data_IF_742961687456
#
_entry.id   IF_742961687456
#
_cell.length_a   1.000
_cell.length_b   1.000
_cell.length_c   1.000
_cell.angle_alpha   90.00
_cell.angle_beta   90.00
_cell.angle_gamma   90.00
#
_symmetry.space_group_name_H-M   'P 1'
#
loop_
_entity.id
_entity.type
_entity.pdbx_description
1 polymer ?
#
# COMPACT_ATOMS: atom_id res chain seq x y z
N UNK A 1 -14.99 -0.62 -11.95
CA UNK A 1 -14.15 -0.75 -11.19
C UNK A 1 -14.38 -0.71 -9.91
N UNK A 2 -13.93 -1.43 -8.92
CA UNK A 2 -14.43 -2.85 -9.69
C UNK A 2 -16.22 -2.30 -8.98
N UNK A 3 -16.75 -1.12 -9.28
CA UNK A 3 -17.94 -1.35 -10.09
C UNK A 3 -18.50 -2.78 -9.80
N UNK A 4 -20.23 -2.78 -9.31
CA UNK A 4 -20.73 -4.02 -9.25
C UNK A 4 -20.66 -4.76 -10.95
N UNK A 5 -20.53 -3.53 -12.11
CA UNK A 5 -20.69 -4.40 -13.31
C UNK A 5 -19.01 -5.35 -13.34
N UNK A 6 -17.90 -4.75 -12.86
CA UNK A 6 -16.35 -4.96 -13.04
C UNK A 6 -16.06 -6.37 -12.54
N UNK A 7 -16.74 -6.32 -11.32
CA UNK A 7 -16.77 -7.58 -10.59
C UNK A 7 -17.49 -8.82 -11.00
N UNK A 8 -18.52 -8.43 -11.71
CA UNK A 8 -19.69 -9.30 -12.19
C UNK A 8 -18.42 -10.06 -13.72
N UNK A 9 -17.77 -9.35 -14.06
CA UNK A 9 -16.73 -10.36 -14.65
C UNK A 9 -15.92 -11.62 -14.22
N UNK A 10 -15.96 -11.75 -13.31
CA UNK A 10 -15.19 -12.56 -12.10
C UNK A 10 -16.13 -13.51 -11.66
N UNK A 11 -15.63 -14.92 -11.23
CA UNK A 11 -16.28 -15.62 -10.09
C UNK A 11 -16.59 -15.22 -9.27
N UNK A 12 -17.47 -15.47 -8.08
CA UNK A 12 -17.52 -14.88 -7.18
C UNK A 12 -16.43 -15.31 -6.21
N UNK A 13 -16.28 -14.58 -4.89
CA UNK A 13 -15.21 -15.08 -4.21
C UNK A 13 -16.40 -16.16 -3.22
N UNK A 14 -15.18 -17.51 -2.73
CA UNK A 14 -16.18 -18.57 -2.36
C UNK A 14 -16.53 -17.85 -1.25
N UNK A 15 -17.43 -18.36 -0.65
CA UNK A 15 -17.96 -18.41 1.36
C UNK A 15 -17.59 -19.22 1.99
N UNK A 16 -17.11 -20.24 2.05
CA UNK A 16 -16.55 -21.41 2.99
C UNK A 16 -14.84 -20.55 2.94
N UNK A 17 -14.34 -19.87 2.52
CA UNK A 17 -13.40 -19.30 2.75
C UNK A 17 -13.20 -18.57 3.82
N UNK A 18 -12.61 -18.33 4.95
CA UNK A 18 -12.02 -17.44 6.13
C UNK A 18 -11.32 -16.51 5.52
N UNK A 19 -11.66 -15.39 5.65
CA UNK A 19 -11.10 -13.38 5.29
C UNK A 19 -10.77 -13.26 6.36
N UNK A 20 -10.18 -12.40 6.38
CA UNK A 20 -9.35 -11.62 7.44
C UNK A 20 -10.49 -10.32 7.64
N UNK A 21 -10.98 -9.85 9.34
CA UNK A 21 -12.08 -9.42 9.65
C UNK A 21 -11.23 -8.12 9.57
N UNK A 22 -11.83 -7.37 8.33
CA UNK A 22 -10.97 -5.82 7.47
C UNK A 22 -12.46 -4.99 8.18
N UNK A 23 -12.04 -3.90 8.78
CA UNK A 23 -12.65 -2.71 8.73
C UNK A 23 -13.00 -1.58 7.27
N UNK A 24 -14.06 -1.52 6.96
CA UNK A 24 -13.92 -0.52 6.46
C UNK A 24 -14.71 0.51 6.25
N UNK A 25 -13.77 2.17 5.78
CA UNK A 25 -14.44 3.25 5.83
C UNK A 25 -14.54 3.87 4.81
N UNK A 26 -15.92 4.84 5.02
CA UNK A 26 -15.85 5.71 3.98
C UNK A 26 -15.10 7.05 3.96
N UNK A 27 -14.57 7.13 2.67
CA UNK A 27 -13.59 8.14 2.18
C UNK A 27 -14.67 9.49 2.02
N UNK A 28 -15.87 9.68 2.16
CA UNK A 28 -16.76 10.63 1.91
C UNK A 28 -16.66 11.40 3.77
N UNK A 29 -17.26 10.28 4.53
CA UNK A 29 -17.00 10.52 5.95
C UNK A 29 -15.70 11.17 6.35
N UNK A 30 -14.48 10.68 5.81
CA UNK A 30 -13.21 10.66 6.28
C UNK A 30 -12.66 12.76 5.57
N UNK A 31 -13.00 12.91 4.08
CA UNK A 31 -13.22 14.01 3.49
C UNK A 31 -13.40 15.14 4.60
N UNK A 32 -14.62 14.81 5.01
CA UNK A 32 -15.41 15.90 5.88
C UNK A 32 -15.16 15.69 6.87
N UNK A 33 -14.06 15.47 7.70
CA UNK A 33 -13.30 14.94 8.87
C UNK A 33 -14.11 14.67 9.93
N UNK A 34 -15.32 13.60 9.58
CA UNK A 34 -15.66 12.86 10.46
C UNK A 34 -15.17 12.22 11.84
N UNK A 35 -15.68 12.65 13.03
CA UNK A 35 -14.57 12.17 14.47
C UNK A 35 -14.56 11.07 14.74
N UNK A 36 -16.18 10.27 14.48
CA UNK A 36 -15.90 8.79 14.38
C UNK A 36 -15.11 7.88 13.19
N UNK A 37 -15.14 8.40 12.30
CA UNK A 37 -15.02 7.49 11.33
C UNK A 37 -13.24 7.80 11.52
N UNK A 38 -13.00 8.46 11.50
CA UNK A 38 -10.75 9.39 12.13
C UNK A 38 -10.49 8.66 12.97
N UNK A 39 -11.12 8.39 14.33
CA UNK A 39 -10.93 7.30 15.50
C UNK A 39 -10.85 6.21 15.31
N UNK A 40 -12.00 5.21 14.22
CA UNK A 40 -11.60 4.23 13.68
C UNK A 40 -10.88 3.79 12.78
N UNK A 41 -10.27 4.61 12.03
CA UNK A 41 -9.46 4.48 11.24
C UNK A 41 -8.20 4.64 11.94
N UNK A 42 -7.76 5.44 13.12
CA UNK A 42 -6.71 5.89 13.53
C UNK A 42 -6.54 4.40 13.91
N UNK A 43 -7.24 3.51 14.56
CA UNK A 43 -7.56 2.30 15.18
C UNK A 43 -6.88 1.17 14.81
N UNK A 44 -7.70 0.87 13.68
CA UNK A 44 -7.33 0.33 12.39
C UNK A 44 -5.75 0.04 11.82
N UNK A 45 -5.23 1.11 11.52
CA UNK A 45 -4.17 1.37 11.51
C UNK A 45 -3.18 1.38 12.50
N UNK A 46 -3.44 1.16 13.61
CA UNK A 46 -2.36 0.65 14.73
C UNK A 46 -2.27 -0.95 15.05
N UNK A 47 -4.29 -1.57 14.68
CA UNK A 47 -3.99 -2.67 15.53
C UNK A 47 -3.72 -3.79 14.09
N UNK A 48 -4.14 -3.40 12.63
CA UNK A 48 -4.05 -4.40 11.42
C UNK A 48 -3.29 -3.69 10.96
N UNK A 49 -3.26 -2.48 10.62
CA UNK A 49 -2.06 -1.59 9.61
C UNK A 49 -2.89 -2.01 8.17
N UNK A 50 -4.14 -2.49 8.23
CA UNK A 50 -4.80 -2.81 6.63
C UNK A 50 -6.33 -2.14 7.33
N UNK A 51 -6.95 -1.77 5.86
CA UNK A 51 -8.46 -1.72 6.16
C UNK A 51 -8.54 -1.71 4.61
N UNK A 52 -10.64 -1.50 4.34
CA UNK A 52 -10.75 -1.17 3.13
C UNK A 52 -11.09 0.34 3.02
N UNK A 53 -11.18 1.31 1.78
CA UNK A 53 -12.11 2.25 1.63
C UNK A 53 -12.77 2.33 0.91
N UNK A 54 -14.26 2.84 1.41
CA UNK A 54 -15.14 3.02 0.44
C UNK A 54 -14.99 4.38 -0.28
N UNK A 55 -15.14 4.43 -1.72
CA UNK A 55 -15.26 5.53 -2.18
C UNK A 55 -16.83 6.07 -2.66
N UNK A 56 -17.92 5.37 -2.19
CA UNK A 56 -19.43 5.63 -2.75
C UNK A 56 -19.78 7.37 -1.53
N UNK A 57 -20.42 7.64 -2.14
CA UNK A 57 -21.16 8.85 -0.95
C UNK A 57 -20.42 10.17 -1.79
N UNK A 58 -19.52 10.52 -2.73
CA UNK A 58 -19.07 11.70 -2.96
C UNK A 58 -18.71 11.60 -4.26
N UNK A 59 -18.53 12.96 -4.96
CA UNK A 59 -18.53 12.86 -6.57
C UNK A 59 -16.58 12.46 -6.70
N UNK A 60 -16.05 13.21 -5.84
CA UNK A 60 -14.49 12.33 -6.24
C UNK A 60 -13.99 11.29 -6.17
N UNK A 61 -15.28 10.31 -4.92
CA UNK A 61 -14.93 8.72 -5.63
C UNK A 61 -15.31 8.21 -6.33
N UNK A 62 -16.58 8.93 -7.08
CA UNK A 62 -17.31 8.32 -8.44
C UNK A 62 -16.04 8.20 -9.24
N UNK A 63 -15.62 9.89 -9.41
CA UNK A 63 -14.64 10.13 -10.14
C UNK A 63 -13.10 9.10 -10.29
N UNK A 64 -12.82 8.93 -8.92
CA UNK A 64 -11.60 8.67 -8.67
C UNK A 64 -11.90 6.73 -9.15
N UNK A 65 -13.11 6.50 -9.03
CA UNK A 65 -13.71 5.07 -9.23
C UNK A 65 -13.27 4.12 -10.91
N UNK A 66 -13.92 5.41 -11.61
CA UNK A 66 -13.87 5.85 -13.24
C UNK A 66 -12.57 5.68 -13.52
N UNK A 67 -11.90 6.74 -13.26
CA UNK A 67 -10.10 6.87 -13.72
C UNK A 67 -9.44 5.19 -13.43
N UNK A 68 -9.70 4.91 -11.96
CA UNK A 68 -9.49 3.33 -11.73
C UNK A 68 -9.63 2.73 -12.83
N UNK A 69 -11.13 2.53 -13.42
CA UNK A 69 -11.23 1.61 -14.48
C UNK A 69 -10.57 1.89 -15.66
N UNK A 70 -10.05 2.83 -15.99
CA UNK A 70 -8.70 3.28 -17.01
C UNK A 70 -7.34 2.72 -16.87
N UNK A 71 -7.18 2.64 -15.72
CA UNK A 71 -5.82 1.96 -15.02
C UNK A 71 -6.04 0.56 -15.49
N UNK A 72 -7.24 -0.34 -15.04
CA UNK A 72 -7.06 -1.81 -15.71
C UNK A 72 -7.28 -1.81 -17.10
N UNK A 73 -8.11 -1.16 -17.71
CA UNK A 73 -8.00 -1.11 -19.04
C UNK A 73 -6.57 -0.88 -19.61
N UNK A 74 -5.69 0.13 -19.23
CA UNK A 74 -4.30 0.40 -19.59
C UNK A 74 -3.53 -1.65 -19.19
N UNK A 75 -3.57 -1.57 -17.90
CA UNK A 75 -2.85 -2.63 -17.12
C UNK A 75 -2.56 -3.75 -18.55
N UNK A 76 -4.68 -4.40 -18.34
CA UNK A 76 -4.59 -5.54 -19.77
C UNK A 76 -4.15 -5.16 -21.18
N UNK A 77 -4.16 -3.61 -21.59
CA UNK A 77 -3.18 -3.22 -22.47
C UNK A 77 -1.74 -3.64 -22.82
N UNK A 78 -1.19 -2.92 -21.59
CA UNK A 78 0.39 -3.01 -21.08
C UNK A 78 0.77 -4.92 -21.17
N UNK A 79 -0.50 -5.41 -21.06
CA UNK A 79 0.64 -6.85 -20.93
C UNK A 79 -0.01 -7.76 -22.06
N UNK A 80 -1.19 -7.24 -23.00
CA UNK A 80 -1.10 -7.72 -24.75
C UNK A 80 0.21 -6.99 -25.42
N UNK A 81 1.22 -6.09 -25.09
CA UNK A 81 2.43 -5.98 -25.71
C UNK A 81 3.18 -7.79 -25.72
N UNK A 82 4.09 -7.78 -26.93
CA UNK A 82 5.02 -8.71 -27.41
C UNK A 82 6.05 -8.59 -25.34
N UNK A 83 6.03 -9.78 -25.02
CA UNK A 83 7.59 -9.97 -23.51
C UNK A 83 8.61 -9.07 -24.06
N UNK A 84 9.32 -8.98 -25.88
CA UNK A 84 10.41 -8.51 -26.15
C UNK A 84 10.46 -7.53 -25.58
N UNK A 85 9.36 -6.87 -26.31
CA UNK A 85 9.20 -5.05 -26.29
C UNK A 85 9.07 -4.53 -24.38
N UNK A 86 8.07 -5.38 -23.81
CA UNK A 86 8.53 -5.42 -22.28
C UNK A 86 9.73 -5.37 -21.39
N UNK A 87 10.30 -6.03 -22.24
CA UNK A 87 11.86 -6.27 -21.79
C UNK A 87 12.87 -4.92 -21.89
N UNK A 88 12.67 -4.52 -23.57
CA UNK A 88 13.23 -3.40 -23.28
C UNK A 88 13.17 -2.04 -21.76
N UNK A 89 12.00 -2.43 -21.73
CA UNK A 89 12.22 -1.21 -20.31
C UNK A 89 12.00 -2.12 -19.08
N UNK A 90 13.55 -2.56 -18.89
CA UNK A 90 13.66 -3.19 -17.61
C UNK A 90 13.86 -2.99 -16.18
N UNK A 91 13.59 -3.38 -15.28
CA UNK A 91 13.59 -3.17 -14.10
C UNK A 91 14.91 -3.61 -13.06
N UNK A 92 15.68 -2.43 -12.27
CA UNK A 92 16.63 -3.02 -11.81
C UNK A 92 17.02 -2.44 -10.75
N UNK A 93 16.42 -3.19 -9.73
CA UNK A 93 17.14 -3.13 -8.37
C UNK A 93 18.69 -3.40 -7.67
N UNK A 94 18.91 -2.67 -7.00
CA UNK A 94 18.30 -1.71 -5.93
C UNK A 94 18.12 -0.27 -6.41
N UNK A 95 18.66 -0.37 -7.83
CA UNK A 95 18.64 1.15 -8.24
C UNK A 95 17.65 2.12 -8.98
N UNK A 96 16.36 1.49 -9.67
CA UNK A 96 15.46 1.68 -9.48
C UNK A 96 13.70 0.13 -9.33
N UNK A 97 13.26 1.02 -9.01
CA UNK A 97 12.14 0.43 -9.07
C UNK A 97 10.84 0.32 -10.01
N UNK A 98 11.40 1.27 -10.76
CA UNK A 98 10.51 0.99 -11.89
C UNK A 98 10.62 0.45 -12.92
N UNK A 99 9.85 0.26 -14.31
CA UNK A 99 9.30 -0.51 -15.33
C UNK A 99 9.51 -1.82 -15.04
N UNK A 100 9.61 -2.59 -15.92
CA UNK A 100 9.24 -4.17 -16.30
C UNK A 100 10.02 -4.88 -15.78
N UNK A 101 9.35 -6.01 -14.69
CA UNK A 101 9.96 -7.28 -13.88
C UNK A 101 9.04 -8.60 -14.57
N UNK A 102 9.69 -9.25 -15.34
CA UNK A 102 9.37 -10.38 -15.93
C UNK A 102 8.28 -11.15 -14.69
N UNK A 103 7.93 -12.54 -15.19
CA UNK A 103 7.72 -13.31 -14.97
C UNK A 103 8.75 -13.99 -13.76
N UNK A 104 8.74 -14.62 -12.63
CA UNK A 104 10.24 -15.60 -12.08
C UNK A 104 11.34 -14.60 -11.62
N UNK A 105 11.35 -13.44 -11.87
CA UNK A 105 12.02 -12.97 -11.43
C UNK A 105 12.91 -13.04 -9.83
N UNK A 106 12.14 -12.65 -9.16
CA UNK A 106 12.41 -12.91 -7.43
C UNK A 106 12.60 -14.60 -7.71
N UNK A 107 13.17 -14.88 -6.47
CA UNK A 107 13.02 -16.48 -6.27
C UNK A 107 12.24 -16.45 -4.63
N UNK A 108 11.22 -17.80 -4.81
CA UNK A 108 10.59 -17.88 -3.30
C UNK A 108 10.99 -18.94 -3.29
N UNK A 109 12.15 -19.68 -2.59
CA UNK A 109 12.86 -20.61 -2.48
C UNK A 109 13.82 -21.03 -3.20
N UNK A 110 13.35 -22.43 -4.04
CA UNK A 110 13.85 -22.69 -5.66
C UNK A 110 13.18 -22.13 -6.83
N UNK A 111 11.91 -21.62 -6.47
CA UNK A 111 11.08 -21.40 -8.17
C UNK A 111 11.19 -19.67 -8.02
N UNK A 112 11.09 -19.14 -9.12
CA UNK A 112 10.65 -18.15 -9.69
C UNK A 112 9.22 -17.63 -9.07
N UNK A 113 9.24 -16.21 -8.95
CA UNK A 113 7.33 -15.77 -8.05
C UNK A 113 6.72 -15.86 -9.59
N UNK A 114 5.44 -15.82 -9.31
CA UNK A 114 4.04 -16.11 -10.17
C UNK A 114 3.76 -14.67 -10.80
N UNK A 115 4.28 -13.24 -10.67
CA UNK A 115 3.40 -11.92 -10.43
C UNK A 115 5.12 -11.27 -11.53
N UNK A 116 3.74 -10.73 -12.67
CA UNK A 116 4.87 -10.08 -13.46
C UNK A 116 4.39 -8.28 -13.24
N UNK A 117 5.13 -7.47 -12.91
CA UNK A 117 5.14 -6.25 -12.76
C UNK A 117 5.48 -5.08 -14.12
N UNK A 118 4.95 -3.85 -13.57
CA UNK A 118 5.35 -2.98 -14.55
C UNK A 118 5.45 -1.06 -13.08
N UNK A 119 6.19 -0.90 -13.07
CA UNK A 119 6.42 0.26 -12.19
C UNK A 119 5.79 1.76 -12.96
N UNK A 120 5.17 2.64 -12.82
CA UNK A 120 5.13 3.89 -13.61
C UNK A 120 5.94 4.94 -12.76
N UNK A 121 6.60 5.36 -12.98
CA UNK A 121 6.96 6.40 -11.86
C UNK A 121 6.47 7.79 -11.66
N UNK A 122 6.12 8.24 -10.64
CA UNK A 122 5.16 9.35 -10.45
C UNK A 122 5.67 10.25 -10.81
N UNK A 123 7.19 10.12 -10.75
CA UNK A 123 7.90 11.55 -10.90
C UNK A 123 8.29 11.99 -12.30
N UNK A 124 8.02 10.50 -12.79
CA UNK A 124 8.18 10.93 -14.37
C UNK A 124 7.04 11.42 -15.18
N UNK A 125 5.77 10.87 -14.43
CA UNK A 125 4.19 11.45 -15.09
C UNK A 125 3.89 12.98 -14.90
N UNK A 126 4.75 13.14 -13.20
CA UNK A 126 4.17 14.49 -12.61
C UNK A 126 5.29 15.59 -13.09
N UNK A 127 6.00 15.21 -13.47
CA UNK A 127 7.41 15.68 -14.33
C UNK A 127 8.11 16.31 -12.96
N UNK A 128 8.73 16.14 -11.73
CA UNK A 128 9.17 15.61 -10.98
C UNK A 128 10.77 15.32 -11.07
N UNK A 129 11.22 14.72 -12.14
CA UNK A 129 12.52 14.14 -12.56
C UNK A 129 12.08 13.96 -14.45
N UNK A 130 13.32 13.84 -14.61
CA UNK A 130 13.72 13.45 -16.26
C UNK A 130 12.62 12.72 -16.72
N UNK A 131 11.89 12.83 -17.76
CA UNK A 131 10.78 11.55 -18.32
C UNK A 131 11.65 10.62 -18.69
N UNK A 132 11.07 9.10 -18.21
CA UNK A 132 11.18 7.47 -18.24
C UNK A 132 10.69 7.27 -19.70
N UNK A 133 11.57 6.68 -20.50
CA UNK A 133 10.60 5.67 -21.62
C UNK A 133 10.20 4.74 -21.28
N UNK A 134 8.70 4.90 -21.58
CA UNK A 134 8.03 3.98 -21.34
C UNK A 134 7.07 3.65 -22.95
N UNK A 135 6.28 2.33 -22.84
CA UNK A 135 5.38 1.75 -24.42
C UNK A 135 4.85 2.53 -24.15
N UNK A 136 4.38 2.78 -25.81
CA UNK A 136 3.47 3.50 -26.41
C UNK A 136 2.12 4.11 -25.73
N UNK A 137 1.41 2.67 -25.07
CA UNK A 137 0.04 2.69 -24.31
C UNK A 137 0.07 3.64 -23.43
N UNK A 138 1.62 3.69 -22.69
CA UNK A 138 1.69 4.68 -21.24
C UNK A 138 1.84 6.28 -21.64
N UNK A 139 2.84 5.98 -22.67
CA UNK A 139 3.03 7.49 -23.22
C UNK A 139 1.86 8.28 -23.44
N UNK A 140 0.91 7.08 -24.28
CA UNK A 140 -0.44 8.24 -24.96
C UNK A 140 -1.55 7.90 -23.48
N UNK A 141 -1.25 7.50 -22.45
CA UNK A 141 -2.32 8.19 -21.49
C UNK A 141 -1.50 8.68 -20.43
N UNK A 142 -0.75 9.21 -20.85
CA UNK A 142 0.22 10.28 -19.59
C UNK A 142 -0.66 10.95 -18.64
N UNK A 143 -1.84 12.01 -19.38
CA UNK A 143 -2.77 13.10 -18.93
C UNK A 143 -3.48 12.37 -17.47
N UNK A 144 -4.08 10.84 -18.22
CA UNK A 144 -4.45 9.98 -17.48
C UNK A 144 -4.30 9.55 -16.34
N UNK A 145 -2.74 9.09 -16.45
CA UNK A 145 -1.91 8.41 -15.67
C UNK A 145 -1.87 9.78 -14.51
N UNK A 146 -1.54 10.78 -14.97
CA UNK A 146 -1.16 11.89 -13.82
C UNK A 146 -2.39 12.37 -12.92
N UNK A 147 -3.71 12.74 -13.35
CA UNK A 147 -4.80 13.00 -12.82
C UNK A 147 -5.12 11.63 -12.16
N UNK A 148 -4.70 9.97 -12.31
CA UNK A 148 -5.02 8.98 -11.79
C UNK A 148 -4.07 9.35 -10.51
N UNK A 149 -2.61 9.63 -10.49
CA UNK A 149 -1.25 9.46 -9.42
C UNK A 149 -2.08 10.79 -8.47
N UNK A 150 -2.15 11.98 -8.86
CA UNK A 150 -2.54 13.39 -8.04
C UNK A 150 -3.62 13.57 -7.50
N UNK A 151 -5.13 12.75 -7.81
CA UNK A 151 -6.25 11.98 -6.78
C UNK A 151 -5.81 11.01 -5.93
N UNK A 152 -5.05 9.83 -6.37
CA UNK A 152 -4.39 8.75 -5.90
C UNK A 152 -3.58 9.22 -4.24
N UNK A 153 -2.77 10.32 -4.50
CA UNK A 153 -2.10 11.41 -3.91
C UNK A 153 -2.97 12.17 -2.68
N UNK A 154 -4.30 12.92 -2.82
CA UNK A 154 -5.25 13.74 -2.58
C UNK A 154 -5.22 12.31 -1.49
N UNK A 155 -6.30 11.34 -1.92
CA UNK A 155 -6.53 10.24 -0.75
C UNK A 155 -5.77 9.67 -0.27
N UNK A 156 -4.58 9.71 -0.04
CA UNK A 156 -3.42 9.46 0.78
C UNK A 156 -2.99 10.75 1.86
N UNK A 157 -2.73 12.15 1.51
CA UNK A 157 -2.95 13.09 2.28
C UNK A 157 -4.05 13.21 2.96
N UNK A 158 -5.48 12.93 2.85
CA UNK A 158 -6.62 12.74 3.81
C UNK A 158 -6.61 11.59 4.77
N UNK A 159 -6.17 10.99 4.45
CA UNK A 159 -5.92 9.75 5.27
C UNK A 159 -4.28 10.32 6.32
N UNK A 160 -3.11 10.26 5.87
CA UNK A 160 -2.34 11.26 6.68
C UNK A 160 -2.21 12.23 7.72
N UNK A 161 -3.68 12.80 7.12
CA UNK A 161 -4.09 14.13 8.04
C UNK A 161 -5.15 13.75 9.21
N UNK A 162 -5.70 12.26 8.88
CA UNK A 162 -5.99 11.61 10.17
C UNK A 162 -5.25 11.61 10.91
N UNK A 163 -3.95 10.81 10.60
CA UNK A 163 -2.98 9.63 11.78
C UNK A 163 -2.36 10.91 12.22
N UNK A 164 -1.73 12.02 11.92
CA UNK A 164 -1.25 13.75 12.23
C UNK A 164 -1.98 13.93 13.43
N UNK A 165 -3.68 14.19 12.99
CA UNK A 165 -4.44 15.03 14.66
C UNK A 165 -4.72 13.31 15.62
N UNK A 166 -4.00 12.31 15.38
CA UNK A 166 -4.45 11.21 16.08
C UNK A 166 -2.91 11.24 17.36
N UNK A 167 -1.82 11.58 16.21
CA UNK A 167 -0.38 11.17 16.57
C UNK A 167 -0.25 12.70 17.47
N UNK A 168 -0.96 13.94 17.41
CA UNK A 168 -1.15 15.49 17.92
C UNK A 168 0.38 15.71 16.88
N UNK A 169 1.05 15.39 15.79
CA UNK A 169 1.40 16.11 15.00
C UNK A 169 0.92 17.02 14.57
N UNK A 170 1.45 18.18 13.63
CA UNK A 170 1.39 18.97 12.97
C UNK A 170 0.51 19.13 11.45
N UNK A 171 -0.80 19.24 11.36
CA UNK A 171 -1.13 18.76 10.17
C UNK A 171 -0.41 19.34 9.20
N UNK A 172 0.45 18.20 7.89
CA UNK A 172 0.60 18.37 6.89
C UNK A 172 2.24 17.92 7.18
N UNK A 173 2.70 17.18 8.25
CA UNK A 173 4.06 17.00 8.45
C UNK A 173 3.95 15.94 8.15
N UNK A 174 3.23 14.42 7.62
CA UNK A 174 3.73 13.56 6.59
C UNK A 174 3.71 13.95 5.12
N UNK A 175 2.89 14.97 4.81
CA UNK A 175 2.64 15.31 3.64
C UNK A 175 4.49 15.96 2.84
N UNK A 176 4.55 17.13 4.03
CA UNK A 176 6.27 17.26 3.42
C UNK A 176 7.28 16.72 3.93
N UNK A 177 7.01 15.10 4.32
CA UNK A 177 8.16 14.45 4.15
C UNK A 177 7.77 13.36 2.70
N UNK A 178 6.72 13.71 1.78
CA UNK A 178 6.54 12.69 0.69
C UNK A 178 6.10 14.02 -0.47
N UNK A 179 6.29 15.18 -0.53
CA UNK A 179 5.73 16.27 -1.92
C UNK A 179 5.69 15.69 -2.86
N UNK A 180 4.86 15.85 -3.47
CA UNK A 180 4.77 15.89 -5.28
C UNK A 180 5.51 16.47 -5.84
N UNK A 181 6.56 17.41 -5.80
CA UNK A 181 7.15 18.16 -6.16
C UNK A 181 8.66 17.49 -6.01
N UNK A 182 9.01 17.04 -5.05
CA UNK A 182 10.72 16.20 -5.46
C UNK A 182 10.30 14.58 -5.57
N UNK A 183 11.36 14.42 -5.98
CA UNK A 183 12.30 12.99 -6.53
C UNK A 183 11.44 12.05 -5.24
N UNK A 184 10.86 11.05 -5.26
CA UNK A 184 10.81 9.74 -4.58
C UNK A 184 10.69 8.34 -5.25
N UNK A 185 10.40 7.54 -4.34
CA UNK A 185 10.07 6.26 -5.09
C UNK A 185 8.37 5.59 -5.15
N UNK A 186 7.97 6.64 -5.17
CA UNK A 186 6.29 6.54 -5.37
C UNK A 186 6.10 5.79 -7.06
N UNK A 187 5.02 4.95 -6.62
CA UNK A 187 5.29 4.08 -7.94
C UNK A 187 3.67 3.92 -8.59
N UNK A 188 3.01 4.21 -9.22
CA UNK A 188 1.81 3.29 -10.17
C UNK A 188 2.19 1.98 -10.36
N UNK A 189 2.15 0.41 -10.03
CA UNK A 189 2.64 -0.42 -9.94
C UNK A 189 0.93 -0.77 -10.90
N UNK A 190 1.51 -1.34 -12.17
CA UNK A 190 0.12 -2.50 -12.48
C UNK A 190 1.19 -3.68 -12.83
N UNK A 191 -0.05 -4.69 -12.55
CA UNK A 191 0.76 -6.03 -12.24
C UNK A 191 -0.17 -6.98 -12.66
N UNK A 192 -0.03 -8.02 -12.86
CA UNK A 192 -0.85 -9.68 -13.35
C UNK A 192 -0.15 -10.60 -12.81
N UNK A 193 -0.81 -11.41 -12.83
CA UNK A 193 -0.82 -12.55 -12.30
C UNK A 193 -1.52 -13.91 -13.54
N UNK A 194 -1.01 -14.52 -13.71
CA UNK A 194 -1.20 -15.58 -14.58
C UNK A 194 -2.42 -16.24 -13.68
N UNK A 195 -3.32 -17.19 -14.39
CA UNK A 195 -4.09 -18.16 -13.84
C UNK A 195 -3.44 -19.36 -12.99
N UNK A 196 -3.74 -19.85 -12.08
CA UNK A 196 -3.07 -20.65 -10.98
C UNK A 196 -3.70 -21.81 -11.47
N UNK A 197 -3.65 -22.95 -11.77
CA UNK A 197 -3.89 -23.98 -12.37
C UNK A 197 -3.94 -25.33 -10.71
N UNK A 198 -5.03 -26.35 -10.87
CA UNK A 198 -4.77 -26.92 -9.65
C UNK A 198 -3.28 -27.56 -9.07
N UNK A 199 -2.56 -27.79 -10.08
CA UNK A 199 -0.82 -28.58 -10.22
C UNK A 199 -0.29 -27.55 -9.65
N UNK A 200 -0.21 -26.12 -9.79
CA UNK A 200 0.91 -25.20 -9.24
C UNK A 200 0.06 -24.20 -8.57
N UNK A 201 -0.80 -24.32 -7.65
CA UNK A 201 -1.05 -23.20 -6.80
C UNK A 201 -0.31 -22.48 -5.41
N UNK A 202 1.11 -22.66 -5.69
CA UNK A 202 2.11 -22.11 -4.98
C UNK A 202 1.90 -20.54 -4.55
N UNK A 203 2.49 -19.96 -3.76
CA UNK A 203 2.68 -18.45 -3.54
C UNK A 203 3.06 -17.87 -4.70
N UNK A 204 2.75 -16.59 -4.97
CA UNK A 204 2.78 -15.91 -6.29
C UNK A 204 3.59 -14.48 -5.88
N UNK A 205 3.87 -14.09 -4.20
CA UNK A 205 4.98 -13.18 -4.06
C UNK A 205 4.55 -13.39 -2.83
N UNK A 206 6.22 -13.63 -2.26
CA UNK A 206 6.09 -14.07 -0.70
C UNK A 206 5.44 -13.50 0.45
N UNK A 207 5.69 -13.48 1.56
CA UNK A 207 5.34 -12.62 2.64
C UNK A 207 6.16 -11.70 2.95
N UNK A 208 5.45 -10.23 2.88
CA UNK A 208 6.91 -8.84 2.72
C UNK A 208 5.96 -7.62 3.40
N UNK A 209 6.52 -6.67 3.84
CA UNK A 209 6.03 -5.44 4.56
C UNK A 209 6.26 -4.71 3.41
N UNK A 210 5.57 -3.50 3.31
CA UNK A 210 5.97 -2.71 2.19
C UNK A 210 6.97 -1.39 2.31
N UNK A 211 7.84 -1.22 1.58
CA UNK A 211 8.86 -0.30 1.98
C UNK A 211 8.23 1.24 1.32
N UNK A 212 7.19 1.58 1.86
CA UNK A 212 5.93 3.19 1.84
C UNK A 212 5.80 3.70 3.11
N UNK A 213 5.24 4.33 2.59
CA UNK A 213 3.74 5.16 3.92
C UNK A 213 2.85 4.77 3.54
N UNK A 214 2.19 4.44 2.48
CA UNK A 214 1.06 3.98 2.34
C UNK A 214 1.17 3.21 0.78
N UNK A 215 -0.18 2.61 0.68
CA UNK A 215 -0.37 1.53 -0.36
C UNK A 215 -2.45 1.81 -0.62
N UNK A 216 -2.18 1.94 -1.72
CA UNK A 216 -3.98 1.74 -2.77
C UNK A 216 -3.66 0.95 -3.13
N UNK A 217 -4.78 -0.23 -3.02
CA UNK A 217 -5.06 -1.44 -4.11
C UNK A 217 -6.08 -1.63 -4.24
N UNK A 218 -5.93 -1.85 -5.83
CA UNK A 218 -7.78 -2.65 -6.11
C UNK A 218 -6.96 -3.75 -7.30
N UNK A 219 -8.15 -4.64 -6.58
CA UNK A 219 -8.24 -5.91 -7.11
C UNK A 219 -9.42 -6.70 -7.31
N UNK A 220 -10.14 -7.28 -8.56
CA UNK A 220 -11.30 -7.90 -8.97
C UNK A 220 -11.34 -9.38 -7.87
N UNK A 221 -10.12 -9.81 -8.06
CA UNK A 221 -10.04 -11.06 -7.59
C UNK A 221 -9.39 -11.31 -5.79
N UNK A 222 -9.72 -12.42 -5.28
CA UNK A 222 -8.98 -12.24 -4.02
C UNK A 222 -6.94 -13.08 -5.02
N UNK A 223 -6.78 -13.77 -3.56
CA UNK A 223 -5.20 -13.98 -3.85
C UNK A 223 -4.32 -13.35 -2.52
N UNK A 224 -4.67 -12.02 -2.26
CA UNK A 224 -3.80 -10.98 -1.54
C UNK A 224 -4.10 -11.76 0.14
N UNK A 225 -3.37 -12.29 0.75
CA UNK A 225 -3.52 -12.51 2.45
C UNK A 225 -2.73 -12.08 3.60
N UNK A 226 -2.84 -11.45 4.32
CA UNK A 226 -2.79 -10.83 5.44
C UNK A 226 -1.95 -11.87 6.42
N UNK A 227 -0.76 -11.58 7.38
CA UNK A 227 -0.50 -12.22 8.45
C UNK A 227 -1.20 -11.80 9.60
N UNK A 228 -1.43 -13.31 10.17
CA UNK A 228 -2.15 -12.73 11.44
C UNK A 228 -1.21 -12.58 12.49
N UNK A 229 -1.67 -11.45 13.47
CA UNK A 229 -0.68 -10.91 14.55
C UNK A 229 0.34 -11.62 15.55
N UNK A 230 1.05 -11.47 15.66
CA UNK A 230 2.36 -12.73 16.26
C UNK A 230 2.50 -13.81 15.99
N UNK A 231 1.52 -14.06 14.50
CA UNK A 231 1.64 -15.30 13.80
C UNK A 231 3.03 -15.36 13.37
N UNK A 232 3.03 -17.13 13.09
CA UNK A 232 4.46 -17.58 12.40
C UNK A 232 4.55 -17.40 10.86
N UNK A 233 5.11 -16.46 10.16
CA UNK A 233 4.89 -16.59 8.78
C UNK A 233 5.08 -18.42 8.00
N UNK A 234 5.53 -18.84 8.50
CA UNK A 234 5.71 -20.13 7.60
C UNK A 234 4.55 -21.31 8.05
N UNK A 235 3.94 -20.93 8.97
CA UNK A 235 2.80 -21.38 8.95
C UNK A 235 1.12 -20.91 7.94
N UNK A 236 0.69 -22.12 7.22
CA UNK A 236 -0.20 -21.40 6.51
C UNK A 236 -1.16 -20.96 6.85
N UNK A 237 -1.31 -21.49 8.35
CA UNK A 237 -2.73 -21.33 8.66
C UNK A 237 -2.44 -20.24 9.49
N UNK A 238 -1.37 -19.29 9.57
CA UNK A 238 -1.43 -18.06 10.11
C UNK A 238 -1.62 -16.66 9.17
N UNK A 239 -1.91 -17.36 7.17
CA UNK A 239 -2.42 -16.55 6.59
C UNK A 239 -4.02 -16.39 6.49
N UNK A 240 -4.90 -15.21 5.94
CA UNK A 240 -6.12 -15.20 6.22
C UNK A 240 -6.15 -14.28 4.77
N UNK A 241 -7.24 -14.48 4.07
CA UNK A 241 -7.33 -13.68 2.72
C UNK A 241 -8.06 -12.14 3.30
N UNK A 242 -7.61 -11.36 2.69
CA UNK A 242 -8.46 -10.40 2.27
C UNK A 242 -9.37 -10.20 1.30
N UNK A 243 -10.56 -10.52 1.28
CA UNK A 243 -11.66 -10.19 0.09
C UNK A 243 -12.03 -8.69 -0.62
N UNK A 244 -11.90 -8.87 -1.94
CA UNK A 244 -11.95 -7.49 -2.46
C UNK A 244 -13.39 -7.12 -2.67
N UNK A 245 -13.59 -6.18 -2.31
CA UNK A 245 -15.07 -5.52 -2.48
C UNK A 245 -15.69 -4.55 -3.66
N UNK A 246 -16.78 -4.65 -3.99
CA UNK A 246 -17.23 -3.50 -4.68
C UNK A 246 -16.89 -1.74 -4.65
N UNK A 247 -16.51 -1.13 -5.31
CA UNK A 247 -16.52 0.55 -5.03
C UNK A 247 -15.53 0.45 -4.06
N UNK A 248 -14.30 -0.37 -3.42
CA UNK A 248 -13.37 -0.09 -2.36
C UNK A 248 -12.35 -0.54 -3.10
N UNK A 249 -11.45 0.35 -2.31
CA UNK A 249 -9.93 -0.15 -2.49
C UNK A 249 -9.48 -0.55 -1.12
N UNK A 250 -8.10 -1.97 -1.16
CA UNK A 250 -7.46 -2.30 0.01
C UNK A 250 -6.38 -1.03 0.27
N UNK A 251 -6.26 -0.53 1.66
CA UNK A 251 -5.42 0.23 1.94
C UNK A 251 -4.38 -0.37 3.04
N UNK A 252 -2.85 -0.37 2.76
CA UNK A 252 -2.09 -0.57 3.92
C UNK A 252 -1.25 0.87 4.19
N UNK A 253 -0.52 0.49 5.62
CA UNK A 253 0.46 1.40 5.73
C UNK A 253 1.62 0.87 5.33
N UNK A 254 3.10 1.05 5.52
CA UNK A 254 4.18 0.87 5.22
C UNK A 254 5.04 1.02 6.90
N UNK A 255 6.53 0.35 5.94
CA UNK A 255 7.16 0.55 7.21
C UNK A 255 7.89 1.98 6.92
N UNK A 256 8.08 2.67 6.70
CA UNK A 256 8.18 4.43 6.75
C UNK A 256 7.12 5.03 7.92
N UNK A 257 5.95 4.50 7.96
CA UNK A 257 5.29 4.90 9.36
C UNK A 257 5.38 4.22 10.29
N UNK A 258 5.91 3.19 10.42
CA UNK A 258 6.78 2.67 11.46
C UNK A 258 7.93 3.38 12.21
N UNK A 259 8.95 3.68 11.16
CA UNK A 259 9.99 4.30 11.47
C UNK A 259 9.53 5.64 12.22
N UNK A 260 8.22 6.74 11.15
CA UNK A 260 8.32 8.34 12.03
C UNK A 260 7.63 7.81 13.13
N UNK A 261 6.66 6.69 13.43
CA UNK A 261 5.68 6.63 14.99
C UNK A 261 6.55 6.01 15.67
N UNK A 262 7.92 5.88 15.75
CA UNK A 262 8.62 4.46 16.39
C UNK A 262 7.55 2.94 16.98
N UNK A 263 6.58 3.02 15.84
CA UNK A 263 6.25 1.61 15.53
C UNK A 263 4.55 1.67 16.38
N UNK A 264 4.10 3.00 16.82
CA UNK A 264 2.77 3.30 17.33
C UNK A 264 1.77 2.50 15.78
N UNK A 265 2.11 2.70 15.00
CA UNK A 265 1.26 2.65 13.70
C UNK A 265 1.91 1.33 13.26
N UNK A 266 1.02 0.26 12.15
CA UNK A 266 1.59 -1.06 12.20
C UNK A 266 1.45 -1.25 10.30
N UNK A 267 2.60 -1.76 10.36
CA UNK A 267 2.99 -2.22 8.97
C UNK A 267 2.83 -3.26 8.43
N UNK A 268 1.35 -3.97 8.47
CA UNK A 268 1.60 -5.98 8.53
C UNK A 268 2.07 -6.70 7.01
N UNK A 269 2.55 -7.50 7.67
CA UNK A 269 3.38 -8.65 6.80
C UNK A 269 2.26 -9.09 6.07
N UNK A 270 2.02 -9.57 4.94
CA UNK A 270 1.40 -10.05 3.98
C UNK A 270 2.03 -10.53 2.60
N UNK A 271 0.84 -11.16 1.89
CA UNK A 271 1.97 -12.06 0.78
C UNK A 271 0.59 -12.14 -0.48
N UNK A 272 0.99 -12.60 -1.43
CA UNK A 272 0.24 -13.18 -2.77
C UNK A 272 0.28 -14.12 -2.89
N UNK A 273 -1.08 -15.28 -2.61
CA UNK A 273 -1.18 -16.81 -3.43
C UNK A 273 -2.23 -16.72 -4.29
N UNK A 274 -2.41 -18.25 -4.60
CA UNK A 274 -3.42 -18.34 -5.55
C UNK A 274 -4.87 -18.28 -5.64
N UNK A 275 -4.97 -17.21 -6.22
CA UNK A 275 -6.86 -16.99 -5.99
C UNK A 275 -8.06 -18.00 -5.40
N UNK A 276 -8.75 -17.78 -4.44
CA UNK A 276 -9.48 -19.18 -3.80
C UNK A 276 -10.62 -19.37 -4.82
N UNK A 277 -10.93 -20.31 -4.86
CA UNK A 277 -12.06 -21.23 -5.86
C UNK A 277 -11.85 -20.96 -7.66
N UNK A 278 -12.63 -20.73 -7.72
CA UNK A 278 -12.82 -20.39 -9.39
C UNK A 278 -12.25 -19.17 -9.92
N UNK A 279 -12.05 -18.34 -8.89
CA UNK A 279 -11.31 -17.46 -9.15
C UNK A 279 -9.52 -17.56 -9.55
N UNK A 280 -9.45 -18.62 -9.12
CA UNK A 280 -7.74 -19.09 -9.76
C UNK A 280 -7.73 -19.38 -10.83
N UNK A 281 -8.65 -19.48 -12.03
CA UNK A 281 -8.70 -20.35 -13.33
C UNK A 281 -8.63 -18.76 -13.89
N UNK A 282 -8.37 -17.55 -13.29
CA UNK A 282 -8.69 -16.03 -14.32
C UNK A 282 -7.36 -15.68 -13.85
N UNK A 283 -6.58 -14.63 -15.27
CA UNK A 283 -6.13 -13.73 -14.82
C UNK A 283 -6.49 -12.69 -13.95
N UNK A 284 -5.50 -12.04 -12.92
CA UNK A 284 -5.66 -11.49 -12.06
C UNK A 284 -4.37 -10.16 -12.11
N UNK A 285 -5.53 -9.22 -12.28
CA UNK A 285 -5.03 -7.78 -12.81
C UNK A 285 -5.21 -6.98 -11.10
N UNK A 286 -3.97 -6.12 -11.31
CA UNK A 286 -4.05 -5.24 -9.87
C UNK A 286 -3.50 -3.95 -10.21
N UNK A 287 -4.03 -2.78 -9.78
CA UNK A 287 -3.37 -1.60 -9.94
C UNK A 287 -3.27 -0.86 -8.45
N UNK A 288 -2.09 -0.81 -8.01
CA UNK A 288 -1.47 -0.23 -7.03
C UNK A 288 -0.55 1.10 -6.97
N UNK A 289 -0.93 1.98 -6.30
CA UNK A 289 -0.46 2.98 -5.97
C UNK A 289 0.33 3.27 -4.66
N UNK A 290 1.77 3.10 -4.86
CA UNK A 290 2.74 3.38 -3.60
C UNK A 290 2.98 4.38 -3.60
N UNK A 291 2.50 5.46 -2.10
CA UNK A 291 3.27 6.52 -1.69
C UNK A 291 4.67 6.34 -1.21
N UNK A 292 5.58 6.69 -1.33
CA UNK A 292 7.12 6.86 -0.35
C UNK A 292 7.28 8.19 -0.20
N UNK A 293 8.10 8.03 0.94
CA UNK A 293 8.62 9.61 1.60
C UNK A 293 9.35 9.91 0.39
N UNK A 294 9.52 11.49 0.07
CA UNK A 294 10.89 12.05 -0.86
C UNK A 294 12.28 11.27 -0.03
N UNK A 295 12.75 11.47 -1.39
CA UNK A 295 14.18 10.81 -1.40
C UNK A 295 14.91 11.09 -0.28
N UNK A 296 15.18 12.41 -0.39
CA UNK A 296 15.56 13.42 0.72
C UNK A 296 14.79 13.61 2.42
N UNK A 297 13.60 12.97 2.58
CA UNK A 297 13.13 13.03 3.60
C UNK A 297 14.24 12.10 4.48
N UNK A 298 13.76 12.59 5.89
CA UNK A 298 14.45 11.84 6.86
C UNK A 298 13.79 10.91 7.48
N UNK A 299 14.09 9.67 7.84
CA UNK A 299 13.34 8.43 8.54
C UNK A 299 13.52 8.55 9.74
N UNK A 300 13.53 9.83 10.07
CA UNK A 300 13.56 10.17 11.71
C UNK A 300 12.46 9.93 12.54
N UNK A 301 11.91 9.63 13.69
CA UNK A 301 10.89 9.58 14.46
C UNK A 301 10.78 10.90 14.61
N UNK A 302 9.30 10.89 14.43
CA UNK A 302 8.22 12.46 14.55
C UNK A 302 8.64 12.56 16.35
N UNK A 303 9.21 12.80 17.17
CA UNK A 303 8.91 12.69 18.58
C UNK A 303 9.55 13.70 19.29
N UNK A 304 8.84 14.20 20.52
CA UNK A 304 9.37 15.65 20.89
C UNK A 304 11.00 15.46 21.30
N UNK A 305 12.15 16.37 21.40
CA UNK A 305 11.57 17.54 21.48
C UNK A 305 11.21 18.77 19.93
N UNK A 306 11.31 17.78 18.61
CA UNK A 306 11.53 18.26 18.02
C UNK A 306 9.89 18.30 17.40
N UNK A 307 9.42 17.90 17.67
CA UNK A 307 7.79 17.90 17.82
C UNK A 307 7.02 17.90 19.34
N UNK A 308 6.86 18.82 19.75
CA UNK A 308 6.61 19.10 21.17
C UNK A 308 5.35 18.39 21.68
N UNK A 309 4.32 18.41 20.50
CA UNK A 309 2.82 17.94 21.04
C UNK A 309 2.98 16.94 20.69
N UNK A 310 4.12 15.90 20.03
CA UNK A 310 3.96 14.45 19.62
C UNK A 310 3.25 13.17 20.52
N UNK A 311 2.29 12.68 20.66
CA UNK A 311 2.00 11.56 21.35
C UNK A 311 3.11 10.43 21.07
N UNK A 312 4.24 10.50 20.34
CA UNK A 312 5.29 9.35 20.07
C UNK A 312 6.80 9.80 21.07
N UNK A 313 6.89 8.78 21.18
CA UNK A 313 7.65 8.36 22.34
C UNK A 313 9.35 8.49 21.60
N UNK A 314 10.16 9.57 22.23
CA UNK A 314 11.05 9.86 21.74
C UNK A 314 11.96 8.38 22.08
N UNK A 315 13.04 8.59 21.72
CA UNK A 315 14.35 7.45 21.77
C UNK A 315 15.14 7.32 23.13
N UNK A 316 14.70 6.07 23.26
CA UNK A 316 15.12 5.83 25.27
C UNK A 316 16.52 5.41 24.78
N UNK A 317 17.24 6.20 25.93
CA UNK A 317 18.61 6.30 25.61
C UNK A 317 18.57 4.46 25.54
N UNK A 318 20.03 3.94 25.01
CA UNK A 318 20.21 2.40 25.20
C UNK A 318 19.55 1.97 23.92
N UNK A 319 18.48 2.48 22.91
CA UNK A 319 18.16 1.62 21.89
C UNK A 319 19.30 1.86 21.10
N UNK A 320 19.64 0.99 19.99
CA UNK A 320 20.80 1.50 19.22
C UNK A 320 20.36 2.44 17.86
N UNK A 321 20.66 3.31 17.89
CA UNK A 321 20.64 4.82 16.83
C UNK A 321 19.01 5.19 16.46
N UNK A 322 18.86 6.45 16.64
CA UNK A 322 18.44 7.58 15.81
C UNK A 322 18.63 7.28 14.33
N UNK A 323 17.34 6.90 13.50
CA UNK A 323 17.65 6.89 12.02
C UNK A 323 18.42 7.88 11.45
N UNK A 324 19.29 8.10 11.14
CA UNK A 324 19.21 9.45 10.39
C UNK A 324 19.58 9.16 8.80
N UNK A 325 19.51 8.09 8.18
CA UNK A 325 19.44 8.06 7.32
C UNK A 325 18.09 9.04 6.75
N UNK A 326 18.41 9.50 4.88
CA UNK A 326 16.97 9.57 4.24
C UNK A 326 16.51 8.85 3.77
N UNK A 327 15.07 8.82 3.06
CA UNK A 327 14.28 8.04 2.32
C UNK A 327 14.92 6.64 1.67
N UNK A 328 16.19 7.82 0.77
CA UNK A 328 16.65 7.03 -0.39
C UNK A 328 17.48 5.52 0.19
N UNK A 329 18.22 6.52 1.11
CA UNK A 329 19.35 5.47 1.73
C UNK A 329 18.90 4.14 2.40
N UNK A 330 17.84 4.76 3.12
CA UNK A 330 16.47 3.67 3.63
C UNK A 330 16.18 2.53 3.21
N UNK A 331 15.87 2.88 2.03
CA UNK A 331 15.12 2.39 0.76
C UNK A 331 16.15 1.39 0.59
N UNK A 332 17.23 1.59 0.09
CA UNK A 332 18.41 0.74 -0.55
C UNK A 332 18.90 -0.16 0.89
N UNK A 333 18.72 0.76 2.05
CA UNK A 333 19.18 -0.97 2.79
C UNK A 333 18.28 -1.64 3.54
N UNK A 334 16.77 -1.53 3.41
CA UNK A 334 15.44 -2.02 3.24
C UNK A 334 15.78 -3.36 2.51
N UNK A 335 15.79 -2.51 1.34
CA UNK A 335 15.91 -3.48 -0.13
C UNK A 335 17.03 -4.74 -0.14
N UNK A 336 18.16 -4.03 0.31
CA UNK A 336 19.16 -4.80 0.74
C UNK A 336 19.09 -5.72 1.84
N UNK A 337 18.48 -6.16 2.72
CA UNK A 337 18.48 -6.82 3.78
C UNK A 337 17.30 -7.75 3.48
N UNK A 338 16.18 -7.00 2.63
CA UNK A 338 15.26 -8.30 1.64
C UNK A 338 16.26 -9.63 0.82
N UNK A 339 16.64 -8.48 0.18
CA UNK A 339 18.09 -9.92 -0.81
C UNK A 339 18.55 -10.43 -0.23
N UNK A 340 19.31 -10.37 1.06
CA UNK A 340 19.96 -11.33 2.10
C UNK A 340 18.98 -12.35 2.63
N UNK A 341 17.96 -12.23 2.33
CA UNK A 341 16.72 -13.20 2.82
C UNK A 341 16.18 -12.78 4.21
N UNK A 342 16.41 -11.44 5.07
CA UNK A 342 16.05 -11.05 6.33
C UNK A 342 14.61 -11.01 6.14
N UNK A 343 13.47 -11.83 5.76
CA UNK A 343 11.65 -11.30 6.00
C UNK A 343 11.69 -11.63 7.40
N UNK A 344 11.51 -10.82 7.86
CA UNK A 344 10.66 -10.50 8.96
C UNK A 344 9.51 -10.67 9.52
N UNK A 345 8.37 -9.99 10.76
CA UNK A 345 7.13 -10.50 10.64
C UNK A 345 6.92 -8.96 10.31
N UNK A 346 5.33 -8.86 10.85
CA UNK A 346 4.93 -7.32 11.21
C UNK A 346 5.18 -7.05 11.40
N UNK A 347 5.46 -5.22 11.04
CA UNK A 347 6.32 -4.24 12.55
C UNK A 347 5.60 -3.49 12.47
N UNK A 348 5.38 -2.94 13.84
CA UNK A 348 4.90 -1.88 14.40
C UNK A 348 3.68 -2.48 15.72
N UNK A 349 2.55 -1.68 15.42
CA UNK A 349 1.40 -1.69 16.29
C UNK A 349 1.18 -1.37 17.84
N UNK A 350 2.72 -1.04 17.98
CA UNK A 350 3.02 -0.86 19.74
C UNK A 350 2.26 0.22 20.51
N UNK A 351 1.64 -0.14 21.77
CA UNK A 351 0.71 0.87 22.22
C UNK A 351 1.29 1.96 22.65
N UNK A 352 0.42 3.18 23.27
CA UNK A 352 0.88 4.28 23.40
C UNK A 352 2.08 3.89 25.22
N UNK A 353 3.02 4.97 25.34
CA UNK A 353 3.67 4.50 26.62
C UNK A 353 3.45 6.11 27.23
N UNK A 354 3.06 6.06 28.46
CA UNK A 354 2.47 5.21 29.38
C UNK A 354 1.40 5.00 28.38
N UNK A 355 0.66 3.55 28.75
CA UNK A 355 -0.28 3.39 28.38
C UNK A 355 -1.49 4.69 29.08
N UNK A 356 -2.05 5.06 27.55
CA UNK A 356 -3.45 5.81 27.71
C UNK A 356 -4.60 5.53 26.87
N UNK A 357 -5.61 5.81 27.99
CA UNK A 357 -7.07 5.71 27.23
C UNK A 357 -7.28 7.00 26.23
N UNK A 358 -7.27 5.93 24.84
CA UNK A 358 -7.57 6.76 24.06
C UNK A 358 -9.11 7.50 23.81
N UNK A 359 -9.76 7.30 24.69
CA UNK A 359 -10.92 8.04 25.20
C UNK A 359 -10.78 8.89 26.15
N UNK A 360 -9.50 9.12 26.43
CA UNK A 360 -9.11 10.34 27.29
C UNK A 360 -8.16 11.36 26.49
N UNK A 361 -7.58 10.88 25.68
CA UNK A 361 -7.23 11.51 24.66
C UNK A 361 -7.64 12.02 23.45
N UNK A 362 -8.85 11.38 23.10
CA UNK A 362 -9.85 11.64 21.90
C UNK A 362 -10.95 11.33 22.65
N UNK A 363 -11.64 12.34 23.56
CA UNK A 363 -13.18 11.95 24.04
C UNK A 363 -13.75 11.87 22.72
N UNK A 364 -14.62 10.90 23.04
CA UNK A 364 -15.63 10.79 21.66
C UNK A 364 -16.76 12.28 21.74
N UNK A 365 -16.62 12.59 20.64
CA UNK A 365 -17.70 13.74 20.25
C UNK A 365 -19.37 12.98 20.73
N UNK A 366 -19.74 12.30 21.69
CA UNK A 366 -20.70 12.13 22.06
C UNK A 366 -21.44 13.37 22.54
N UNK A 367 -22.62 13.49 21.65
CA UNK A 367 -23.67 14.28 21.22
C UNK A 367 -23.98 15.69 19.65
N UNK A 368 -24.39 15.11 18.82
CA UNK A 368 -25.88 15.36 18.85
C UNK A 368 -26.53 15.01 17.90
N UNK A 369 -27.66 14.08 18.55
CA UNK A 369 -28.76 13.83 18.43
C UNK A 369 -29.39 14.47 16.42
#
# INVERSE_FOLDING_TARGET
>A
MPTPTYFAKYPPFPSNIPVADMPIFSFAKLAVNDGHESCALFEACRHIGFFQLDFTGCLFGDQFLKNTEKMFDLNAELYALPKLELNEYSYNPPISLFRYKPLGYHKIGKVGDRVELYGISRDDITGASEPLANPACIERCRPQLKTYIEQANEIVNIILGHLEKHLKLPLGTFAQLQPMTEPSGSVLRMLKYEPQPADDRRTAMMGHTDITALTLLFSATGGLQILKDDADPHLESSWTYIKPRPSTCIVNLGDAMVEWTGGILRSAMHRVTSPPGDQSSMTRYVVGYFARPAGNSLMKRLAPPEYPSSLIPPVEGGQNYENDMNARDWEWHKLSSVKAGNIGGSLGGKPFEPKRDLNELFPAIVNAV
#
